data_IF_408108890683
#
_entry.id   IF_408108890683
#
_cell.length_a   1.000
_cell.length_b   1.000
_cell.length_c   1.000
_cell.angle_alpha   90.00
_cell.angle_beta   90.00
_cell.angle_gamma   90.00
#
_symmetry.space_group_name_H-M   'P 1'
#
loop_
_entity.id
_entity.type
_entity.pdbx_description
1 polymer ?
#
# COMPACT_ATOMS: atom_id res chain seq x y z
N UNK A 1 2.66 10.51 19.73
CA UNK A 1 2.16 9.50 19.64
C UNK A 1 2.15 8.97 18.40
N UNK A 2 3.36 8.33 17.59
CA UNK A 2 3.37 7.68 16.68
C UNK A 2 2.51 6.27 16.87
N UNK A 3 0.99 6.53 16.53
CA UNK A 3 0.82 4.69 16.35
C UNK A 3 1.16 4.13 15.54
N UNK A 4 1.16 2.66 15.67
CA UNK A 4 1.73 1.92 14.61
C UNK A 4 0.31 2.10 13.68
N UNK A 5 1.02 2.07 12.45
CA UNK A 5 -0.17 2.70 11.02
C UNK A 5 -0.78 1.18 10.97
N UNK A 6 -2.29 1.36 10.67
CA UNK A 6 -3.29 1.37 10.12
C UNK A 6 -3.29 1.01 8.96
N UNK A 7 -2.95 1.73 8.04
CA UNK A 7 -3.12 1.66 6.44
C UNK A 7 -1.54 1.53 6.33
N UNK A 8 -1.54 0.66 4.75
CA UNK A 8 -0.56 0.31 4.20
C UNK A 8 -0.54 1.38 2.84
N UNK A 9 -0.17 2.45 2.16
CA UNK A 9 -0.64 3.27 0.87
C UNK A 9 1.07 2.67 0.19
N UNK A 10 0.74 1.75 -1.05
CA UNK A 10 2.08 1.60 -1.38
C UNK A 10 1.72 1.84 -3.09
N UNK A 11 2.62 2.18 -3.71
CA UNK A 11 2.91 2.81 -5.59
C UNK A 11 3.96 2.10 -6.07
N UNK A 12 3.29 1.77 -7.34
CA UNK A 12 4.20 0.82 -8.25
C UNK A 12 5.62 1.29 -8.56
N UNK A 13 5.78 3.26 -8.34
CA UNK A 13 6.75 3.64 -9.09
C UNK A 13 6.29 5.45 -8.04
N UNK A 14 7.47 6.05 -8.22
CA UNK A 14 7.07 7.47 -7.49
C UNK A 14 6.43 8.52 -8.55
N UNK A 15 5.96 8.57 -9.67
CA UNK A 15 5.26 9.22 -10.72
C UNK A 15 3.93 8.58 -10.48
N UNK A 16 3.32 7.45 -9.48
CA UNK A 16 2.46 7.41 -8.98
C UNK A 16 2.43 8.21 -7.85
N UNK A 17 3.13 8.40 -6.88
CA UNK A 17 2.72 9.66 -6.02
C UNK A 17 1.82 10.80 -6.28
N UNK A 18 1.49 11.39 -7.49
CA UNK A 18 1.10 12.48 -7.62
C UNK A 18 -0.61 11.93 -7.72
N UNK A 19 -1.25 10.90 -8.17
CA UNK A 19 -2.48 10.45 -7.98
C UNK A 19 -2.33 10.04 -6.13
N UNK A 20 -1.21 9.37 -5.87
CA UNK A 20 -1.55 8.45 -4.11
C UNK A 20 -1.70 9.50 -2.84
N UNK A 21 -1.16 10.88 -3.46
CA UNK A 21 -0.88 11.56 -2.13
C UNK A 21 -2.70 11.86 -2.09
N UNK A 22 -3.59 12.36 -2.64
CA UNK A 22 -4.68 13.05 -2.29
C UNK A 22 -5.43 11.59 -1.27
N UNK A 23 -4.82 9.88 -1.15
CA UNK A 23 -5.16 9.11 -0.35
C UNK A 23 -4.43 9.68 1.08
N UNK A 24 -3.13 9.48 1.21
CA UNK A 24 -2.08 10.16 2.06
C UNK A 24 -3.04 11.38 2.99
N UNK A 25 -3.05 12.76 1.88
CA UNK A 25 -3.45 13.57 2.66
C UNK A 25 -5.05 13.37 3.22
N UNK A 26 -5.59 12.56 2.66
CA UNK A 26 -6.92 12.44 2.83
C UNK A 26 -6.50 11.15 4.26
N UNK A 27 -6.24 10.23 4.75
CA UNK A 27 -6.11 9.48 6.13
C UNK A 27 -5.33 10.61 6.77
N UNK A 28 -4.37 11.39 6.79
CA UNK A 28 -4.14 12.33 7.33
C UNK A 28 -5.13 13.75 8.23
N UNK A 29 -6.09 14.21 7.22
CA UNK A 29 -7.36 15.16 7.50
C UNK A 29 -7.82 14.04 8.20
N UNK A 30 -8.09 12.98 8.38
CA UNK A 30 -9.43 11.97 9.15
C UNK A 30 -8.20 11.59 10.66
N UNK A 31 -6.89 11.85 10.87
CA UNK A 31 -6.41 11.20 12.22
C UNK A 31 -5.94 9.96 11.70
N UNK A 32 -5.73 9.23 10.54
CA UNK A 32 -5.82 7.89 10.25
C UNK A 32 -4.18 7.48 10.38
N UNK A 33 -3.29 7.17 11.26
CA UNK A 33 -2.19 6.64 11.14
C UNK A 33 -1.82 5.72 9.53
N UNK A 34 -0.92 5.63 8.92
CA UNK A 34 -0.89 5.25 8.08
C UNK A 34 0.68 5.48 7.27
N UNK A 35 1.09 4.42 6.53
CA UNK A 35 2.64 4.56 5.77
C UNK A 35 2.74 4.52 4.64
N UNK A 36 3.50 5.17 3.51
CA UNK A 36 3.55 4.97 2.46
C UNK A 36 4.90 4.88 1.52
N UNK A 37 4.88 4.06 0.49
CA UNK A 37 6.05 3.16 0.67
C UNK A 37 6.03 2.74 -1.34
N UNK A 38 7.32 2.76 -1.95
CA UNK A 38 7.08 2.47 -3.49
C UNK A 38 7.53 0.57 -3.29
N UNK A 39 6.53 0.73 -3.64
CA UNK A 39 6.99 -1.19 -4.00
C UNK A 39 6.24 -1.54 -5.34
N UNK A 40 7.00 -2.31 -6.35
CA UNK A 40 6.90 -2.71 -7.47
C UNK A 40 6.48 -3.27 -7.91
N UNK A 41 5.31 -3.99 -8.52
CA UNK A 41 5.12 -5.67 -9.00
C UNK A 41 6.17 -5.80 -10.12
N UNK A 42 6.81 -5.47 -10.76
CA UNK A 42 7.07 -5.90 -11.38
C UNK A 42 9.24 -5.86 -11.50
N UNK A 43 9.41 -4.43 -10.84
CA UNK A 43 10.56 -4.45 -10.60
C UNK A 43 11.05 -5.18 -9.30
N UNK A 44 10.35 -4.78 -8.36
CA UNK A 44 11.08 -5.81 -7.07
C UNK A 44 9.53 -6.19 -6.30
N UNK A 45 9.77 -7.89 -7.33
CA UNK A 45 8.30 -8.56 -6.47
C UNK A 45 8.88 -9.03 -4.92
N UNK A 46 9.74 -9.64 -4.95
CA UNK A 46 10.21 -10.37 -3.35
C UNK A 46 9.83 -9.11 -2.19
N UNK A 47 10.41 -7.86 -2.77
CA UNK A 47 9.78 -6.53 -1.49
C UNK A 47 7.77 -6.58 -1.78
N UNK A 48 7.40 -6.75 -2.53
CA UNK A 48 5.77 -6.82 -2.52
C UNK A 48 5.06 -8.27 -1.37
N UNK A 49 6.11 -9.05 -2.40
CA UNK A 49 5.56 -11.01 -0.97
C UNK A 49 5.88 -10.52 0.09
N UNK A 50 6.87 -10.05 0.39
CA UNK A 50 7.23 -9.20 2.01
C UNK A 50 6.48 -8.44 2.77
N UNK A 51 6.30 -7.37 1.76
CA UNK A 51 5.63 -6.46 2.43
C UNK A 51 4.12 -7.07 2.67
N UNK A 52 3.60 -7.78 1.70
CA UNK A 52 1.81 -8.18 2.04
C UNK A 52 2.00 -9.03 2.61
N UNK A 53 2.94 -10.30 3.01
CA UNK A 53 2.71 -11.55 3.90
C UNK A 53 3.03 -10.50 5.32
N UNK A 54 3.69 -9.95 5.77
CA UNK A 54 4.05 -8.74 7.02
C UNK A 54 3.13 -8.31 7.39
N UNK A 55 2.20 -7.66 6.27
CA UNK A 55 1.05 -6.28 7.27
C UNK A 55 0.24 -6.53 7.79
N UNK A 56 -0.13 -7.71 8.13
CA UNK A 56 -0.90 -8.38 9.05
C UNK A 56 -0.49 -8.36 10.46
N UNK A 57 0.77 -9.09 10.45
CA UNK A 57 1.70 -8.85 11.51
C UNK A 57 2.54 -7.72 12.54
N UNK A 58 2.34 -6.78 11.67
CA UNK A 58 2.78 -5.65 11.53
C UNK A 58 1.70 -4.44 12.20
N UNK A 59 0.42 -4.74 12.01
CA UNK A 59 -0.57 -4.65 12.52
C UNK A 59 -1.29 -3.56 11.49
N UNK A 60 -1.06 -3.34 9.91
CA UNK A 60 -1.69 -3.30 9.48
C UNK A 60 -3.39 -3.41 8.91
N UNK A 61 -4.43 -2.68 9.15
CA UNK A 61 -5.94 -3.50 9.08
C UNK A 61 -6.50 -3.06 7.44
N UNK A 62 -5.69 -2.54 6.62
CA UNK A 62 -6.00 -2.03 5.41
C UNK A 62 -4.57 -1.92 4.17
N UNK A 63 -4.84 -2.34 2.80
CA UNK A 63 -3.77 -1.32 2.04
C UNK A 63 -4.38 -1.13 1.03
N UNK A 64 -3.59 0.14 0.44
CA UNK A 64 -4.29 1.02 -0.69
C UNK A 64 -2.94 0.73 -1.58
N UNK A 65 -3.12 0.27 -2.48
CA UNK A 65 -2.12 0.09 -3.50
C UNK A 65 -2.34 0.54 -4.70
N UNK A 66 -1.69 1.51 -5.44
CA UNK A 66 -1.82 2.21 -6.77
C UNK A 66 -0.60 1.72 -7.52
N UNK A 67 -1.59 1.52 -8.99
CA UNK A 67 -0.76 1.56 -10.13
C UNK A 67 -1.07 1.75 -11.44
N UNK A 68 -0.46 1.92 -12.77
CA UNK A 68 -0.52 2.49 -14.06
C UNK A 68 0.06 0.89 -14.74
N UNK A 69 -1.20 1.29 -15.94
CA UNK A 69 -1.14 0.59 -16.82
C UNK A 69 -1.20 -1.38 -16.92
N UNK A 70 -0.56 -1.93 -16.91
CA UNK A 70 -0.83 -3.45 -16.74
C UNK A 70 -0.43 -3.73 -14.74
N UNK A 71 -1.48 -3.04 -14.04
CA UNK A 71 -1.65 -2.52 -12.85
C UNK A 71 -1.92 -3.93 -11.83
N UNK A 72 -0.66 -4.59 -11.78
CA UNK A 72 -0.77 -5.88 -11.35
C UNK A 72 -0.47 -5.45 -9.28
N UNK A 73 -0.26 -4.56 -8.85
CA UNK A 73 0.21 -4.50 -7.53
C UNK A 73 -0.95 -4.99 -6.64
N UNK A 74 -1.98 -4.33 -7.03
CA UNK A 74 -3.13 -4.43 -6.17
C UNK A 74 -3.46 -5.83 -5.63
N UNK A 75 -3.42 -6.82 -6.83
CA UNK A 75 -4.07 -7.99 -7.15
C UNK A 75 -3.14 -9.04 -6.77
N UNK A 76 -1.73 -8.96 -6.66
CA UNK A 76 -0.79 -9.25 -6.65
C UNK A 76 -0.80 -9.40 -4.46
N UNK A 77 -0.60 -8.14 -4.13
CA UNK A 77 -0.96 -7.74 -3.12
C UNK A 77 -1.93 -8.71 -2.20
N UNK A 78 -3.11 -8.54 -2.89
CA UNK A 78 -4.22 -9.29 -2.40
C UNK A 78 -4.37 -10.42 -1.95
N UNK A 79 -3.41 -11.18 -3.25
CA UNK A 79 -2.85 -12.99 -3.18
C UNK A 79 -2.10 -13.17 -2.07
N UNK A 80 -1.27 -12.20 -1.32
CA UNK A 80 -0.54 -12.40 -0.88
C UNK A 80 -0.74 -12.19 0.86
N UNK A 81 -1.89 -11.61 1.10
CA UNK A 81 -2.52 -11.63 2.19
C UNK A 81 -4.04 -11.73 2.68
N UNK A 82 -4.57 -11.94 3.69
CA UNK A 82 -5.78 -11.92 4.11
C UNK A 82 -6.16 -10.67 4.43
N UNK A 83 -5.70 -9.38 4.52
CA UNK A 83 -5.83 -7.84 4.81
C UNK A 83 -7.07 -7.69 3.51
N UNK A 84 -7.77 -6.78 3.98
CA UNK A 84 -8.63 -6.10 2.29
C UNK A 84 -7.39 -5.25 2.00
N UNK A 85 -7.60 -5.18 0.40
CA UNK A 85 -7.00 -4.26 -0.46
C UNK A 85 -7.60 -3.85 -1.49
N UNK A 86 -7.33 -2.27 -1.51
CA UNK A 86 -8.08 -1.54 -2.40
C UNK A 86 -7.28 -0.72 -3.42
N UNK A 87 -7.40 -1.32 -4.90
CA UNK A 87 -6.82 -0.75 -5.91
C UNK A 87 -7.49 0.70 -6.39
N UNK A 88 -5.91 1.16 -6.65
CA UNK A 88 -6.71 2.69 -7.35
C UNK A 88 -5.77 2.46 -8.84
#
# INVERSE_FOLDING_TARGET
MAGTALVGVIMGSRSDWETLRHTAETLEKLGIAHETRVVSAHRTPERLFDYAKQAAGRGLKVIIAGAGGAAHLPGMAASMTHLPVLGV
#
